data_IF_789924048063
#
_entry.id   IF_789924048063
#
_cell.length_a   1.000
_cell.length_b   1.000
_cell.length_c   1.000
_cell.angle_alpha   90.00
_cell.angle_beta   90.00
_cell.angle_gamma   90.00
#
_symmetry.space_group_name_H-M   'P 1'
#
loop_
_entity.id
_entity.type
_entity.pdbx_description
1 polymer ?
#
# COMPACT_ATOMS: atom_id res chain seq x y z
N UNK A 1 26.03 8.20 -12.17
CA UNK A 1 26.88 7.88 -11.05
C UNK A 1 25.73 7.74 -9.72
N UNK A 2 25.06 8.80 -9.72
CA UNK A 2 23.76 8.87 -8.72
C UNK A 2 22.96 7.34 -7.81
N UNK A 3 22.45 6.82 -8.90
CA UNK A 3 21.40 5.35 -9.43
C UNK A 3 22.51 4.37 -8.95
N UNK A 4 23.25 4.08 -8.90
CA UNK A 4 23.73 2.99 -8.15
C UNK A 4 24.25 2.79 -7.21
N UNK A 5 24.53 3.46 -6.23
CA UNK A 5 24.57 3.85 -5.42
C UNK A 5 23.15 3.87 -3.89
N UNK A 6 22.56 3.98 -4.48
CA UNK A 6 20.97 3.55 -3.74
C UNK A 6 20.41 2.05 -3.72
N UNK A 7 20.75 1.73 -5.01
CA UNK A 7 20.56 -0.04 -5.49
C UNK A 7 21.44 -1.17 -4.32
N UNK A 8 23.17 -0.25 -3.55
CA UNK A 8 24.23 -0.52 -2.59
C UNK A 8 23.82 -0.24 -1.41
N UNK A 9 23.40 0.15 -1.24
CA UNK A 9 22.88 1.01 0.28
C UNK A 9 21.83 0.08 0.26
N UNK A 10 20.52 0.13 -0.44
CA UNK A 10 19.13 -0.92 0.54
C UNK A 10 20.04 -2.54 0.41
N UNK A 11 20.42 -3.01 -0.28
CA UNK A 11 21.38 -4.47 -0.10
C UNK A 11 22.24 -4.54 1.25
N UNK A 12 22.82 -3.68 1.47
CA UNK A 12 23.56 -3.20 2.62
C UNK A 12 22.79 -3.52 4.07
N UNK A 13 21.24 -2.41 4.23
CA UNK A 13 20.86 -2.50 4.97
C UNK A 13 20.01 -3.51 5.29
N UNK A 14 19.33 -4.63 4.38
CA UNK A 14 18.96 -5.69 4.70
C UNK A 14 19.62 -6.88 5.11
N UNK A 15 21.18 -6.91 4.61
CA UNK A 15 22.16 -7.79 5.21
C UNK A 15 22.75 -7.69 6.48
N UNK A 16 22.45 -6.56 7.07
CA UNK A 16 23.20 -6.25 8.50
C UNK A 16 22.33 -6.05 9.56
N UNK A 17 21.03 -5.80 9.47
CA UNK A 17 20.31 -5.94 10.65
C UNK A 17 20.80 -4.62 11.72
N UNK A 18 21.54 -3.62 11.07
CA UNK A 18 22.12 -2.79 11.30
C UNK A 18 22.05 -1.42 10.69
N UNK A 19 21.14 -0.72 10.49
CA UNK A 19 21.94 0.74 10.15
C UNK A 19 20.55 2.12 9.92
N UNK A 20 21.15 2.69 10.87
CA UNK A 20 20.72 3.82 10.73
C UNK A 20 21.38 4.64 10.32
N UNK A 21 20.91 4.97 8.64
CA UNK A 21 21.43 5.42 7.42
C UNK A 21 20.97 6.98 7.32
N UNK A 22 22.51 8.01 7.40
CA UNK A 22 22.30 9.12 6.85
C UNK A 22 21.65 9.64 6.03
N UNK A 23 20.24 9.55 6.81
CA UNK A 23 19.75 11.03 6.51
C UNK A 23 19.73 12.42 7.25
N UNK A 24 19.78 13.85 6.50
CA UNK A 24 19.95 14.58 7.36
C UNK A 24 19.29 14.83 8.94
N UNK A 25 20.02 14.80 10.06
CA UNK A 25 19.36 14.38 11.62
C UNK A 25 18.18 15.03 11.70
N UNK A 26 17.45 16.08 10.93
CA UNK A 26 15.90 16.70 11.44
C UNK A 26 15.14 16.72 10.58
N UNK A 27 15.45 15.82 9.64
CA UNK A 27 13.83 15.30 8.97
C UNK A 27 13.64 13.96 8.86
N UNK A 28 14.88 12.90 8.86
CA UNK A 28 14.52 11.23 8.93
C UNK A 28 13.82 10.99 10.33
N UNK A 29 13.79 11.74 11.05
CA UNK A 29 13.50 10.92 12.39
C UNK A 29 11.47 11.48 12.56
N UNK A 30 11.33 12.20 11.67
CA UNK A 30 9.89 12.65 11.48
C UNK A 30 9.17 11.63 10.92
N UNK A 31 9.31 11.18 9.82
CA UNK A 31 9.22 10.27 8.65
C UNK A 31 8.98 8.48 9.02
N UNK A 32 10.18 8.39 9.97
CA UNK A 32 10.73 7.22 10.55
C UNK A 32 9.79 6.87 11.61
N UNK A 33 9.30 7.82 12.17
CA UNK A 33 9.00 7.81 13.91
C UNK A 33 7.19 7.95 13.70
N UNK A 34 7.02 8.59 13.03
CA UNK A 34 5.20 8.97 12.42
C UNK A 34 5.31 7.31 11.91
N UNK A 35 5.82 6.59 10.84
CA UNK A 35 5.36 5.55 10.44
C UNK A 35 5.60 4.50 10.83
N UNK A 36 6.39 4.29 11.85
CA UNK A 36 6.08 3.33 13.31
C UNK A 36 5.35 3.56 13.91
N UNK A 37 4.70 4.46 14.32
CA UNK A 37 3.32 5.11 15.12
C UNK A 37 2.42 4.03 14.50
N UNK A 38 2.21 4.35 13.03
CA UNK A 38 1.35 3.59 12.24
C UNK A 38 1.31 2.44 12.45
N UNK A 39 2.44 1.54 11.74
CA UNK A 39 2.39 0.23 12.47
C UNK A 39 2.75 -0.23 13.66
N UNK A 40 2.37 0.01 14.59
CA UNK A 40 2.97 0.31 16.26
C UNK A 40 0.79 0.48 16.66
N UNK A 41 0.21 1.34 15.94
CA UNK A 41 -1.13 1.32 16.09
C UNK A 41 -2.13 0.87 15.12
N UNK A 42 -2.48 -0.10 14.35
CA UNK A 42 -3.23 -0.09 13.23
C UNK A 42 -4.44 0.52 13.49
N UNK A 43 -4.99 0.62 14.77
CA UNK A 43 -5.88 1.94 14.68
C UNK A 43 -6.34 3.47 14.31
N UNK A 44 -4.85 3.93 14.38
CA UNK A 44 -4.61 5.00 13.64
C UNK A 44 -4.31 4.67 12.19
N UNK A 45 -4.11 3.66 11.67
CA UNK A 45 -3.73 3.50 9.96
C UNK A 45 -5.96 3.87 9.48
N UNK A 46 -6.76 3.03 10.29
CA UNK A 46 -7.76 3.26 9.67
C UNK A 46 -8.86 4.40 10.03
N UNK A 47 -8.05 5.27 10.83
CA UNK A 47 -8.63 6.78 10.90
C UNK A 47 -8.13 7.91 9.77
N UNK A 48 -7.17 7.49 9.04
CA UNK A 48 -7.09 7.69 7.38
C UNK A 48 -8.01 7.59 6.51
N UNK A 49 -8.76 6.43 6.77
CA UNK A 49 -9.73 6.29 5.25
C UNK A 49 -10.98 6.86 6.43
N UNK A 50 -11.84 6.82 5.12
CA UNK A 50 -13.12 7.98 5.67
C UNK A 50 -14.32 6.58 5.40
N UNK A 51 -14.75 7.30 4.12
CA UNK A 51 -16.39 6.30 4.05
C UNK A 51 -15.85 5.74 2.88
N UNK A 52 -16.65 4.07 3.34
CA UNK A 52 -16.28 3.56 2.35
C UNK A 52 -17.02 3.31 0.91
N UNK A 53 -16.59 3.20 0.13
CA UNK A 53 -17.46 3.72 -1.43
C UNK A 53 -17.36 2.94 -2.14
N UNK A 54 -16.98 1.76 -2.30
CA UNK A 54 -16.97 0.37 -3.28
C UNK A 54 -16.00 -1.08 -2.23
N UNK A 55 -16.32 -1.60 -2.57
CA UNK A 55 -16.19 -3.04 -2.66
C UNK A 55 -15.92 -4.55 -3.10
N UNK A 56 -15.26 -5.63 -2.76
CA UNK A 56 -15.41 -6.67 -3.74
C UNK A 56 -14.64 -7.63 -2.92
N UNK A 57 -14.22 -8.51 -3.93
CA UNK A 57 -13.14 -9.77 -3.79
C UNK A 57 -11.90 -9.90 -4.57
N UNK A 58 -10.55 -10.14 -4.42
CA UNK A 58 -9.76 -10.18 -4.81
C UNK A 58 -8.89 -11.60 -4.75
N UNK A 59 -9.10 -12.34 -4.45
CA UNK A 59 -8.84 -13.58 -4.29
C UNK A 59 -8.42 -14.10 -5.33
N UNK A 60 -7.71 -15.53 -5.85
CA UNK A 60 -7.44 -16.29 -6.73
C UNK A 60 -8.43 -16.71 -7.69
N UNK A 61 -8.35 -17.17 -8.31
CA UNK A 61 -8.85 -17.74 -9.60
C UNK A 61 -9.67 -18.94 -9.12
N UNK A 62 -11.05 -18.90 -8.68
CA UNK A 62 -11.63 -20.23 -7.96
C UNK A 62 -11.81 -20.34 -6.73
N UNK A 63 -10.88 -19.22 -5.82
CA UNK A 63 -11.39 -18.54 -4.71
C UNK A 63 -11.36 -17.12 -4.41
N UNK A 64 -11.91 -16.15 -5.08
CA UNK A 64 -12.09 -15.35 -4.84
C UNK A 64 -12.53 -14.78 -3.66
N UNK A 65 -13.48 -15.40 -3.55
CA UNK A 65 -14.20 -14.80 -2.05
C UNK A 65 -12.95 -15.45 -0.79
N UNK A 66 -11.88 -15.46 -1.04
CA UNK A 66 -10.71 -15.43 0.57
C UNK A 66 -10.24 -14.73 0.96
N UNK A 67 -10.49 -13.09 -0.40
CA UNK A 67 -9.78 -12.14 -0.12
C UNK A 67 -10.44 -11.34 -0.34
N UNK A 68 -10.62 -10.47 0.75
CA UNK A 68 -11.93 -9.09 -0.18
C UNK A 68 -10.83 -7.77 0.26
N UNK A 69 -11.15 -6.37 -0.51
CA UNK A 69 -10.92 -5.10 -0.54
C UNK A 69 -12.30 -4.18 -0.63
N UNK A 70 -12.21 -3.23 0.22
CA UNK A 70 -12.59 -1.71 0.47
C UNK A 70 -12.17 -0.85 -0.22
N UNK A 71 -13.12 0.22 -0.82
CA UNK A 71 -12.31 1.50 -1.34
C UNK A 71 -12.74 2.11 -0.59
N UNK A 72 -12.33 3.23 0.34
CA UNK A 72 -12.60 4.24 1.19
C UNK A 72 -12.37 5.58 0.56
N UNK A 73 -12.93 6.92 0.66
CA UNK A 73 -12.36 8.23 0.43
C UNK A 73 -11.29 8.25 1.70
N UNK A 74 -10.18 8.85 1.22
CA UNK A 74 -9.42 9.39 2.16
C UNK A 74 -9.39 10.84 2.46
N UNK A 75 -9.84 10.79 3.68
CA UNK A 75 -10.33 12.17 4.53
C UNK A 75 -9.54 13.02 4.42
N UNK A 76 -9.78 14.59 4.01
CA UNK A 76 -8.86 15.38 3.24
C UNK A 76 -7.56 15.67 4.41
N UNK A 77 -6.93 16.03 3.51
CA UNK A 77 -5.23 16.36 4.38
C UNK A 77 -5.87 17.60 5.34
N UNK A 78 -6.72 18.37 5.94
CA UNK A 78 -6.79 18.97 6.74
C UNK A 78 -7.21 18.07 8.17
N UNK A 79 -7.55 16.95 8.75
CA UNK A 79 -7.05 15.54 9.29
C UNK A 79 -5.84 15.22 9.35
N UNK A 80 -5.19 15.43 8.77
CA UNK A 80 -3.97 15.40 8.12
C UNK A 80 -3.00 16.54 8.97
N UNK A 81 -3.49 17.71 9.36
CA UNK A 81 -2.62 18.58 10.14
C UNK A 81 -2.23 18.30 11.02
N UNK A 82 -2.50 17.27 12.22
CA UNK A 82 -1.97 17.03 13.48
C UNK A 82 -1.13 15.95 12.57
N UNK A 83 -1.08 15.35 11.76
CA UNK A 83 0.04 14.47 11.54
C UNK A 83 0.85 14.78 10.63
N UNK A 84 2.08 15.13 11.40
CA UNK A 84 3.14 16.08 10.52
C UNK A 84 4.02 14.85 9.25
N UNK A 85 4.03 13.27 9.14
CA UNK A 85 4.62 12.55 8.57
C UNK A 85 3.59 12.68 7.19
N UNK A 86 2.04 12.64 7.04
CA UNK A 86 1.19 12.44 5.97
C UNK A 86 0.79 14.56 5.40
N UNK A 87 1.31 15.20 6.21
CA UNK A 87 2.03 16.94 5.72
C UNK A 87 2.83 16.19 4.90
N UNK A 88 4.02 15.90 5.42
CA UNK A 88 5.25 15.95 4.42
C UNK A 88 5.22 15.20 3.18
N UNK A 89 4.43 14.21 3.38
CA UNK A 89 4.29 12.91 2.45
C UNK A 89 2.88 14.12 0.83
N UNK A 90 2.31 14.43 1.79
CA UNK A 90 1.16 15.34 0.64
C UNK A 90 1.76 16.53 -0.04
N UNK A 91 2.92 17.37 0.41
CA UNK A 91 3.42 18.25 0.10
C UNK A 91 4.92 17.90 -0.78
N UNK A 92 4.90 16.77 -0.83
CA UNK A 92 6.55 16.70 -1.52
C UNK A 92 5.57 16.04 -2.95
N UNK A 93 4.48 15.40 -2.88
CA UNK A 93 3.46 15.19 -4.50
C UNK A 93 2.75 15.99 -4.79
N UNK A 94 3.15 16.26 -6.13
CA UNK A 94 2.00 17.03 -6.75
C UNK A 94 0.34 16.83 -6.84
N UNK A 95 -0.05 16.78 -5.85
CA UNK A 95 -1.84 16.39 -5.27
C UNK A 95 -2.55 17.49 -5.65
N UNK A 96 -3.66 17.06 -6.62
CA UNK A 96 -4.45 18.09 -6.75
C UNK A 96 -5.26 18.70 -5.52
N UNK A 97 -5.15 19.92 -5.40
CA UNK A 97 -6.20 20.42 -4.30
C UNK A 97 -7.75 19.76 -4.28
N UNK A 98 -7.88 19.80 -5.17
CA UNK A 98 -9.23 19.60 -5.96
C UNK A 98 -9.76 18.26 -5.88
N UNK A 99 -9.31 17.28 -6.00
CA UNK A 99 -9.31 16.33 -6.07
C UNK A 99 -9.69 15.65 -5.24
N UNK A 100 -10.56 14.32 -4.65
CA UNK A 100 -10.82 13.23 -3.77
C UNK A 100 -9.83 12.26 -4.19
N UNK A 101 -9.11 11.78 -3.19
CA UNK A 101 -8.26 10.37 -3.22
C UNK A 101 -8.89 9.42 -2.19
N UNK A 102 -8.25 8.36 -2.57
CA UNK A 102 -8.73 6.75 -1.99
C UNK A 102 -7.86 6.23 -1.86
N UNK A 103 -8.29 5.22 -0.39
CA UNK A 103 -7.79 4.31 -0.33
C UNK A 103 -8.20 2.88 -0.20
N UNK A 104 -7.05 1.91 -0.41
CA UNK A 104 -7.35 0.77 -0.64
C UNK A 104 -7.79 -0.18 0.93
N UNK A 105 -8.52 -1.06 1.26
CA UNK A 105 -7.89 -1.86 2.22
C UNK A 105 -8.21 -3.26 2.49
N UNK A 106 -7.67 -4.31 2.53
CA UNK A 106 -7.56 -5.61 1.96
C UNK A 106 -7.31 -6.54 3.28
N UNK A 107 -8.23 -7.46 3.10
CA UNK A 107 -8.10 -8.20 4.32
C UNK A 107 -9.22 -9.65 3.65
N UNK A 108 -8.18 -10.72 4.64
CA UNK A 108 -9.02 -12.10 4.10
C UNK A 108 -8.14 -13.21 4.50
N UNK A 109 -7.85 -14.36 3.86
CA UNK A 109 -7.33 -15.54 3.94
C UNK A 109 -6.34 -15.96 2.77
N UNK A 110 -5.39 -16.30 3.07
CA UNK A 110 -4.60 -16.85 2.48
C UNK A 110 -3.88 -15.68 0.95
N UNK A 111 -3.63 -16.65 0.03
CA UNK A 111 -3.48 -15.53 -1.44
C UNK A 111 -4.60 -14.54 -2.23
N UNK A 112 -3.57 -13.19 -1.88
CA UNK A 112 -4.66 -12.56 -3.57
C UNK A 112 -4.01 -13.12 -4.69
N UNK A 113 -5.06 -12.37 -5.28
CA UNK A 113 -5.19 -12.88 -7.14
C UNK A 113 -3.77 -12.38 -7.64
N UNK A 114 -3.10 -12.67 -8.55
CA UNK A 114 -2.10 -12.38 -9.38
C UNK A 114 -2.86 -11.87 -10.96
N UNK A 115 -2.53 -10.42 -11.29
CA UNK A 115 -3.56 -10.03 -12.17
C UNK A 115 -2.61 -9.69 -13.68
N UNK A 116 -1.31 -10.49 -13.77
CA UNK A 116 -0.66 -10.60 -15.09
C UNK A 116 -1.44 -11.41 -15.84
N UNK A 117 -1.43 -12.62 -14.99
CA UNK A 117 -1.04 -13.91 -15.89
C UNK A 117 -3.05 -14.04 -16.24
N UNK A 118 -3.79 -12.88 -16.05
CA UNK A 118 -4.62 -12.79 -16.81
C UNK A 118 -5.32 -11.57 -18.07
N UNK A 119 -4.42 -10.88 -17.48
CA UNK A 119 -4.75 -9.28 -18.59
C UNK A 119 -5.69 -8.60 -17.50
N UNK A 120 -5.86 -9.17 -16.59
CA UNK A 120 -7.24 -8.70 -15.77
C UNK A 120 -6.45 -7.36 -14.55
N UNK A 121 -6.79 -6.61 -14.81
CA UNK A 121 -6.36 -5.20 -13.87
C UNK A 121 -6.75 -5.57 -12.41
N UNK A 122 -6.22 -5.18 -11.35
CA UNK A 122 -7.00 -5.16 -9.83
C UNK A 122 -8.01 -4.31 -9.65
N UNK A 123 -8.94 -4.60 -8.59
CA UNK A 123 -9.90 -4.19 -9.03
C UNK A 123 -10.47 -2.70 -8.43
N UNK A 124 -9.18 -2.15 -8.17
CA UNK A 124 -8.92 -0.57 -7.48
C UNK A 124 -8.75 0.02 -8.62
N UNK A 125 -7.92 -0.73 -9.47
CA UNK A 125 -7.18 -0.13 -10.78
C UNK A 125 -8.32 -0.28 -12.47
N UNK A 126 -7.85 1.00 -12.71
CA UNK A 126 -8.96 1.67 -13.65
C UNK A 126 -10.06 2.43 -13.81
N UNK A 127 -11.37 1.70 -14.01
CA UNK A 127 -12.56 2.57 -13.85
C UNK A 127 -13.12 1.60 -13.04
N UNK A 128 -13.26 2.48 -11.86
CA UNK A 128 -14.22 1.96 -10.96
C UNK A 128 -15.94 3.01 -10.17
N UNK A 129 -17.16 1.73 -10.12
CA UNK A 129 -18.08 2.37 -9.65
C UNK A 129 -18.07 2.83 -8.03
N UNK A 130 -18.26 3.93 -7.61
CA UNK A 130 -18.12 4.25 -6.57
C UNK A 130 -19.16 4.87 -5.47
N UNK A 131 -19.89 4.79 -4.38
CA UNK A 131 -21.15 4.92 -3.77
C UNK A 131 -20.58 6.53 -3.32
N UNK A 132 -21.84 7.37 -4.14
CA UNK A 132 -22.43 9.08 -3.26
C UNK A 132 -22.85 9.17 -2.25
N UNK A 133 -22.31 10.35 -1.51
CA UNK A 133 -23.28 10.04 -0.32
C UNK A 133 -23.26 11.93 -0.42
N UNK A 134 -24.43 12.52 0.24
CA UNK A 134 -24.74 13.70 0.86
C UNK A 134 -23.82 13.96 2.18
N UNK A 135 -24.00 15.53 2.13
CA UNK A 135 -23.42 15.80 4.17
C UNK A 135 -23.87 15.12 4.60
N UNK A 136 -24.87 14.35 4.99
CA UNK A 136 -25.49 13.45 5.96
C UNK A 136 -25.04 11.97 5.92
N UNK A 137 -24.46 12.00 5.19
CA UNK A 137 -24.13 10.85 4.80
C UNK A 137 -24.98 9.87 4.29
N UNK A 138 -26.17 10.03 3.41
CA UNK A 138 -27.12 9.27 2.76
C UNK A 138 -27.17 8.97 1.53
N UNK A 139 -26.51 8.05 0.98
CA UNK A 139 -26.66 7.28 -0.34
C UNK A 139 -27.32 8.52 -1.40
N UNK A 140 -26.72 8.97 -2.34
CA UNK A 140 -27.58 9.84 -3.42
C UNK A 140 -27.41 9.07 -4.76
N UNK A 141 -26.49 8.50 -5.07
CA UNK A 141 -26.03 7.65 -6.57
C UNK A 141 -24.67 6.73 -6.42
N UNK A 142 -23.82 7.10 -7.90
CA UNK A 142 -23.38 6.41 -8.03
C UNK A 142 -22.85 7.08 -8.68
N UNK A 143 -21.43 6.84 -9.26
CA UNK A 143 -19.87 7.54 -10.09
C UNK A 143 -19.10 6.54 -10.56
N UNK A 144 -18.89 6.84 -11.29
CA UNK A 144 -17.52 6.07 -12.07
C UNK A 144 -16.21 6.85 -12.02
N UNK A 145 -15.76 6.32 -10.96
CA UNK A 145 -14.18 7.20 -11.41
C UNK A 145 -13.15 6.48 -12.47
N UNK A 146 -12.23 6.99 -13.08
CA UNK A 146 -11.78 6.72 -14.49
C UNK A 146 -10.61 6.59 -14.09
N UNK A 147 -10.05 5.45 -13.95
CA UNK A 147 -8.19 5.14 -13.70
C UNK A 147 -8.23 5.75 -12.45
N UNK A 148 -8.43 4.71 -11.07
CA UNK A 148 -8.91 5.36 -9.86
C UNK A 148 -7.37 4.90 -9.09
N UNK A 149 -6.89 4.22 -9.90
CA UNK A 149 -5.44 3.58 -9.00
C UNK A 149 -4.58 3.81 -9.55
N UNK A 150 -4.51 4.13 -10.58
CA UNK A 150 -3.44 5.36 -11.29
C UNK A 150 -3.44 6.68 -11.10
N UNK A 151 -4.53 7.30 -10.79
CA UNK A 151 -4.79 8.80 -10.87
C UNK A 151 -5.03 9.00 -9.26
N UNK A 152 -5.42 8.11 -8.74
CA UNK A 152 -6.47 8.80 -6.88
C UNK A 152 -6.07 7.82 -5.91
N UNK A 153 -5.17 6.55 -6.46
CA UNK A 153 -5.26 5.97 -5.02
C UNK A 153 -3.92 6.60 -4.57
N UNK A 154 -4.02 6.82 -3.16
CA UNK A 154 -2.84 7.40 -2.28
C UNK A 154 -2.28 6.82 -1.00
N UNK A 155 -3.07 6.00 -0.52
CA UNK A 155 -3.22 4.63 0.43
C UNK A 155 -3.50 3.67 0.13
N UNK A 156 -2.59 2.54 0.73
CA UNK A 156 -3.07 0.76 0.56
C UNK A 156 -2.39 0.40 1.66
N UNK A 157 -3.23 -0.20 2.45
CA UNK A 157 -3.25 -1.11 3.59
C UNK A 157 -3.84 -2.11 3.72
N UNK A 158 -3.09 -3.74 3.81
CA UNK A 158 -3.64 -5.27 4.34
C UNK A 158 -3.04 -5.40 5.02
N UNK A 159 -4.01 -5.80 5.96
CA UNK A 159 -4.65 -6.12 7.07
C UNK A 159 -3.95 -7.08 7.75
N UNK A 160 -3.57 -7.29 9.35
CA UNK A 160 -3.04 -8.12 10.17
C UNK A 160 -4.53 -9.38 9.83
N UNK A 161 -4.32 -10.11 10.64
CA UNK A 161 -5.72 -11.01 11.22
C UNK A 161 -6.18 -10.69 11.68
N UNK A 162 -7.64 -10.23 11.42
CA UNK A 162 -8.51 -9.37 12.05
C UNK A 162 -9.65 -9.69 12.27
N UNK A 163 -10.91 -9.13 12.87
CA UNK A 163 -12.43 -9.04 12.92
C UNK A 163 -12.35 -7.89 12.05
N UNK A 164 -13.20 -8.24 11.06
CA UNK A 164 -13.86 -7.52 9.93
C UNK A 164 -15.30 -7.47 9.63
N UNK A 165 -16.26 -6.77 9.42
CA UNK A 165 -17.10 -6.37 8.89
C UNK A 165 -17.36 -6.58 7.14
N UNK A 166 -18.35 -7.93 6.55
CA UNK A 166 -18.10 -8.48 5.43
C UNK A 166 -19.65 -8.85 5.29
N UNK A 167 -20.23 -8.40 4.21
CA UNK A 167 -21.91 -8.95 3.83
C UNK A 167 -22.85 -9.02 5.26
N UNK A 168 -22.34 -7.80 6.24
CA UNK A 168 -23.16 -8.06 7.56
C UNK A 168 -22.87 -8.90 8.63
N UNK A 169 -21.35 -9.55 8.39
CA UNK A 169 -21.16 -10.55 9.57
C UNK A 169 -19.79 -9.83 9.60
N UNK A 170 -19.47 -10.60 10.81
CA UNK A 170 -18.08 -10.10 11.65
C UNK A 170 -17.52 -11.19 11.43
N UNK A 171 -16.38 -11.26 10.50
CA UNK A 171 -15.40 -12.41 10.87
C UNK A 171 -14.44 -12.50 10.95
N UNK A 172 -13.26 -13.55 11.48
CA UNK A 172 -12.20 -13.54 12.12
C UNK A 172 -11.46 -14.21 10.56
N UNK A 173 -10.85 -12.94 9.86
CA UNK A 173 -9.76 -13.42 9.33
C UNK A 173 -8.18 -13.76 9.28
N UNK A 174 -7.40 -14.86 9.19
CA UNK A 174 -6.17 -14.88 9.56
C UNK A 174 -5.18 -13.99 8.71
N UNK A 175 -5.16 -13.53 7.98
CA UNK A 175 -3.77 -12.62 7.04
C UNK A 175 -3.95 -12.49 5.86
N UNK A 176 -3.84 -11.72 4.93
CA UNK A 176 -3.38 -12.34 3.54
C UNK A 176 -1.74 -12.60 3.14
N UNK A 177 -1.60 -13.07 2.52
CA UNK A 177 -0.14 -14.49 2.63
C UNK A 177 0.58 -13.44 1.40
N UNK A 178 0.61 -12.40 0.49
CA UNK A 178 1.34 -12.35 -0.59
C UNK A 178 0.55 -10.87 -1.07
N UNK A 179 1.21 -9.61 -1.70
CA UNK A 179 1.18 -9.07 -2.52
C UNK A 179 1.14 -9.21 -4.07
N UNK A 180 -0.13 -9.46 -4.83
CA UNK A 180 -0.74 -10.61 -6.06
C UNK A 180 0.49 -9.28 -7.30
N UNK A 181 0.96 -10.26 -8.61
CA UNK A 181 1.65 -9.64 -9.16
C UNK A 181 0.77 -8.43 -10.28
N UNK A 182 0.94 -7.48 -10.46
CA UNK A 182 0.60 -5.99 -11.00
C UNK A 182 -0.26 -5.87 -10.22
N UNK A 183 -0.48 -5.79 -8.77
CA UNK A 183 -1.74 -5.52 -8.07
C UNK A 183 -1.69 -4.10 -7.56
N UNK A 184 -0.66 -3.32 -7.54
CA UNK A 184 -0.48 -1.66 -7.65
C UNK A 184 0.20 -1.35 -8.52
N UNK A 185 0.35 -2.04 -9.89
CA UNK A 185 1.43 -1.34 -11.11
C UNK A 185 0.96 -0.11 -11.46
N UNK A 186 1.99 0.70 -11.68
CA UNK A 186 1.47 2.43 -12.19
C UNK A 186 0.24 3.05 -11.30
N UNK A 187 0.37 2.91 -9.99
CA UNK A 187 -0.61 3.34 -8.96
C UNK A 187 0.68 4.93 -8.32
N UNK A 188 0.63 5.80 -9.62
CA UNK A 188 1.38 6.96 -9.42
C UNK A 188 1.58 7.63 -7.90
N UNK A 189 0.05 7.86 -7.72
CA UNK A 189 -0.12 8.74 -6.58
C UNK A 189 0.11 7.63 -5.22
N UNK A 190 -0.14 6.57 -5.00
CA UNK A 190 -0.07 5.69 -3.87
C UNK A 190 1.64 6.29 -2.82
N UNK A 191 1.53 6.83 -2.18
CA UNK A 191 2.49 6.89 -0.99
C UNK A 191 2.95 6.30 -0.22
N UNK A 192 2.23 5.57 0.47
CA UNK A 192 2.19 4.95 1.72
C UNK A 192 1.74 3.64 1.56
N UNK A 193 2.31 2.49 1.34
CA UNK A 193 1.96 1.18 1.60
C UNK A 193 1.89 0.03 3.05
N UNK A 194 1.06 -0.27 3.92
CA UNK A 194 1.18 -1.47 4.95
C UNK A 194 1.10 -2.20 4.57
N UNK A 195 1.66 -3.33 4.83
CA UNK A 195 1.61 -4.63 4.97
C UNK A 195 1.50 -5.49 6.00
N UNK A 196 0.86 -6.23 6.18
CA UNK A 196 0.55 -7.23 7.48
C UNK A 196 1.86 -8.33 7.43
N UNK A 197 2.21 -8.59 8.82
CA UNK A 197 3.31 -9.54 9.26
C UNK A 197 3.24 -10.75 8.18
N UNK A 198 1.98 -11.32 7.74
CA UNK A 198 1.39 -12.88 7.04
C UNK A 198 2.53 -13.16 5.76
N UNK A 199 2.40 -11.77 5.25
CA UNK A 199 2.96 -11.68 3.97
C UNK A 199 4.25 -12.24 3.83
N UNK A 200 4.26 -13.07 2.52
CA UNK A 200 5.27 -14.23 2.58
C UNK A 200 6.24 -13.46 1.55
N UNK A 201 5.30 -13.29 0.13
CA UNK A 201 6.08 -12.90 -1.11
C UNK A 201 5.44 -11.20 -1.91
N UNK A 202 6.61 -10.52 -2.26
CA UNK A 202 5.77 -9.58 -2.99
C UNK A 202 6.20 -10.02 -4.44
N UNK A 203 5.06 -10.07 -5.38
CA UNK A 203 4.88 -10.94 -6.26
C UNK A 203 5.60 -9.97 -7.56
N UNK A 204 6.07 -10.80 -8.58
CA UNK A 204 6.21 -9.65 -9.86
C UNK A 204 5.37 -8.30 -10.37
N UNK A 205 6.34 -7.75 -10.60
CA UNK A 205 5.60 -6.02 -11.09
C UNK A 205 4.48 -5.55 -9.46
N UNK A 206 4.17 -6.32 -8.44
CA UNK A 206 3.59 -5.51 -7.19
C UNK A 206 2.92 -3.92 -7.28
N UNK A 207 4.30 -3.45 -7.36
CA UNK A 207 4.49 -1.71 -7.12
C UNK A 207 5.07 -1.24 -8.06
N UNK A 208 5.18 -1.74 -9.54
CA UNK A 208 6.19 -1.10 -10.54
C UNK A 208 5.31 -0.09 -11.22
N UNK A 209 6.86 1.07 -11.35
CA UNK A 209 5.78 2.18 -11.51
C UNK A 209 5.28 3.37 -10.60
N UNK A 210 5.25 3.26 -9.23
CA UNK A 210 4.45 3.69 -8.83
C UNK A 210 5.65 4.98 -7.95
N UNK A 211 5.24 5.90 -8.82
CA UNK A 211 6.72 7.27 -9.02
C UNK A 211 6.57 7.50 -7.38
N UNK A 212 5.68 7.84 -6.68
CA UNK A 212 4.95 8.39 -5.18
C UNK A 212 5.52 7.45 -4.28
N UNK A 213 5.60 6.22 -4.07
CA UNK A 213 5.47 5.38 -3.17
C UNK A 213 6.80 5.58 -2.47
N UNK A 214 6.93 6.39 -1.24
CA UNK A 214 7.71 7.04 -0.52
C UNK A 214 7.90 6.22 0.74
N UNK A 215 6.98 4.91 1.68
CA UNK A 215 6.98 4.68 2.41
C UNK A 215 6.66 3.00 2.90
N UNK A 216 7.03 2.04 2.86
CA UNK A 216 6.41 0.96 2.68
C UNK A 216 7.19 0.36 3.78
N UNK A 217 6.43 -1.26 4.50
CA UNK A 217 6.97 -1.91 5.49
C UNK A 217 7.32 -3.10 4.93
N UNK A 218 8.38 -3.96 5.41
CA UNK A 218 8.82 -5.19 4.96
C UNK A 218 8.43 -6.32 6.14
N UNK A 219 7.44 -6.93 5.71
CA UNK A 219 6.79 -8.19 6.55
C UNK A 219 8.20 -9.10 7.39
N UNK A 220 7.23 -9.58 8.51
CA UNK A 220 8.31 -10.20 9.42
C UNK A 220 8.49 -11.78 8.86
N UNK A 221 7.43 -12.49 8.02
CA UNK A 221 7.63 -13.44 7.21
C UNK A 221 7.67 -13.49 5.68
N UNK A 222 8.44 -12.33 5.37
CA UNK A 222 8.37 -12.29 4.01
C UNK A 222 9.65 -12.65 3.36
N UNK A 223 9.78 -13.75 2.26
CA UNK A 223 10.78 -14.69 1.63
C UNK A 223 10.89 -14.40 0.48
N UNK A 224 10.06 -13.43 -0.49
CA UNK A 224 10.37 -13.13 -1.59
C UNK A 224 10.48 -11.93 -1.83
N UNK A 225 10.86 -11.54 -2.36
CA UNK A 225 10.58 -10.09 -3.47
C UNK A 225 10.57 -10.44 -5.08
N UNK A 226 9.99 -10.31 -5.55
CA UNK A 226 10.08 -10.73 -7.02
C UNK A 226 11.05 -10.32 -7.70
N UNK A 227 11.02 -10.08 -8.98
CA UNK A 227 11.04 -9.61 -10.40
C UNK A 227 10.53 -8.41 -10.08
N UNK A 228 11.14 -6.84 -10.42
CA UNK A 228 10.57 -5.75 -11.04
C UNK A 228 9.56 -5.34 -9.83
N UNK A 229 9.78 -5.84 -8.89
CA UNK A 229 8.70 -5.68 -7.49
C UNK A 229 8.36 -4.17 -7.12
N UNK A 230 9.20 -3.60 -7.35
CA UNK A 230 10.05 -1.84 -6.88
C UNK A 230 10.05 -1.27 -8.16
N UNK A 231 10.36 -1.39 -9.14
CA UNK A 231 10.90 -1.09 -10.25
C UNK A 231 10.31 0.01 -10.68
N UNK A 232 11.13 1.58 -10.70
CA UNK A 232 10.65 2.96 -11.43
C UNK A 232 9.70 3.59 -9.89
N UNK A 233 9.63 2.88 -8.45
CA UNK A 233 9.55 3.34 -7.35
C UNK A 233 10.58 4.79 -6.83
N UNK A 234 10.42 5.44 -7.73
CA UNK A 234 11.92 6.76 -7.39
C UNK A 234 11.91 7.21 -6.49
N UNK A 235 10.55 7.36 -5.72
CA UNK A 235 10.61 8.20 -3.93
C UNK A 235 11.11 7.00 -3.36
N UNK A 236 10.92 6.04 -3.66
CA UNK A 236 10.72 5.05 -2.03
C UNK A 236 12.07 5.27 -1.50
N UNK A 237 11.91 6.53 -0.66
CA UNK A 237 13.00 6.90 0.51
C UNK A 237 12.99 5.85 1.82
N UNK A 238 11.59 5.16 2.13
CA UNK A 238 11.70 4.38 3.88
C UNK A 238 11.33 3.13 3.37
N UNK A 239 12.21 2.58 3.61
CA UNK A 239 12.01 0.91 3.79
C UNK A 239 12.04 0.62 4.72
N UNK A 240 11.01 -0.21 5.83
CA UNK A 240 11.38 -0.59 7.19
C UNK A 240 11.19 -1.81 6.91
N UNK A 241 12.57 -2.42 6.98
CA UNK A 241 13.06 -3.70 7.23
C UNK A 241 13.79 -4.24 8.50
N UNK A 242 12.39 -4.42 10.08
CA UNK A 242 12.49 -4.79 10.86
C UNK A 242 12.44 -6.27 10.67
N UNK A 243 13.12 -7.33 11.40
CA UNK A 243 13.40 -8.74 11.41
C UNK A 243 13.01 -9.79 10.46
N UNK A 244 12.57 -8.98 8.92
CA UNK A 244 12.96 -9.53 7.68
C UNK A 244 13.95 -11.03 7.60
N UNK A 245 14.29 -12.05 8.70
CA UNK A 245 14.97 -13.46 9.18
C UNK A 245 15.08 -14.08 8.13
N UNK A 246 13.89 -14.24 7.53
CA UNK A 246 13.10 -15.42 6.37
C UNK A 246 13.41 -14.72 4.83
N UNK A 247 13.98 -13.11 4.78
CA UNK A 247 13.82 -13.25 3.65
C UNK A 247 15.32 -13.56 2.60
N UNK A 248 15.23 -14.69 1.69
CA UNK A 248 15.91 -15.52 0.69
C UNK A 248 16.25 -15.26 -0.05
N UNK A 249 15.64 -14.28 -0.89
CA UNK A 249 15.60 -13.90 -2.27
C UNK A 249 14.89 -12.64 -2.96
N UNK A 250 15.77 -11.75 -3.21
CA UNK A 250 15.14 -10.44 -3.95
C UNK A 250 15.72 -10.96 -5.45
N UNK A 251 14.46 -10.55 -6.50
CA UNK A 251 14.75 -10.88 -7.92
C UNK A 251 15.39 -9.84 -8.63
N UNK A 252 15.80 -10.43 -9.91
CA UNK A 252 16.27 -9.27 -11.12
C UNK A 252 15.65 -8.22 -10.95
N UNK A 253 15.88 -6.75 -11.12
CA UNK A 253 15.34 -5.64 -11.18
C UNK A 253 14.56 -5.02 -10.13
N UNK A 254 14.28 -5.63 -8.71
CA UNK A 254 13.39 -5.86 -7.90
C UNK A 254 13.11 -4.43 -7.30
N UNK A 255 14.40 -3.53 -7.06
CA UNK A 255 14.35 -2.31 -6.85
C UNK A 255 15.03 -1.20 -7.74
N UNK A 256 15.00 -1.70 -8.98
CA UNK A 256 15.85 -0.77 -10.44
C UNK A 256 14.88 0.61 -10.84
N UNK A 257 15.88 1.90 -9.97
CA UNK A 257 15.22 3.24 -10.15
C UNK A 257 16.03 3.96 -11.02
#
# INVERSE_FOLDING_TARGET
>A
MKKRVLSLLLCFVLAAGLLSVCAPPAQAGTIADAFELFIKQPGQIKKLFGREVAHGDCGPAGDEASVHYKIYEVTNPTVVQDNPFLQQIWQIHDYREDAQYYGVYIFGDGKMADYAATGQKAPWMGNVEVTEYNDKGQVIGTTVVENLGEEYLALAYIADGTDEEWNGRTERYSGVTNVGAYAFKDCRYLTCMFLNDDITTISDHAFYKDEYLSAINMPRKLELIDKYAFYGCDTLTFVRARNCSRLRRIEDHAFYS
#
